data_IF_379126294199
#
_entry.id   IF_379126294199
#
_cell.length_a   1.000
_cell.length_b   1.000
_cell.length_c   1.000
_cell.angle_alpha   90.00
_cell.angle_beta   90.00
_cell.angle_gamma   90.00
#
_symmetry.space_group_name_H-M   'P 1'
#
loop_
_entity.id
_entity.type
_entity.pdbx_description
1 polymer ?
#
# COMPACT_ATOMS: atom_id res chain seq x y z
N UNK A 1 8.30 25.86 -12.62
CA UNK A 1 7.15 26.44 -11.71
C UNK A 1 6.54 24.69 -11.57
N UNK A 2 6.63 24.15 -10.37
CA UNK A 2 5.57 22.56 -10.13
C UNK A 2 4.36 23.39 -9.74
N UNK A 3 3.25 23.31 -10.87
CA UNK A 3 1.91 23.30 -10.52
C UNK A 3 1.66 22.39 -9.60
N UNK A 4 1.59 22.96 -8.30
CA UNK A 4 0.45 22.09 -6.56
C UNK A 4 -0.47 21.09 -7.58
N UNK A 5 -0.54 20.48 -7.13
CA UNK A 5 -2.13 19.63 -8.05
C UNK A 5 -3.15 20.14 -7.12
N UNK A 6 -4.61 20.15 -7.37
CA UNK A 6 -5.22 20.34 -7.17
C UNK A 6 -6.15 18.64 -6.35
N UNK A 7 -6.44 18.79 -5.16
CA UNK A 7 -7.29 17.91 -4.42
C UNK A 7 -8.51 17.99 -4.00
N UNK A 8 -9.63 16.82 -3.82
CA UNK A 8 -10.61 16.67 -3.07
C UNK A 8 -10.39 15.92 -1.91
N UNK A 9 -10.82 16.76 -0.78
CA UNK A 9 -10.98 15.55 0.47
C UNK A 9 -12.31 15.12 1.15
N UNK A 10 -11.69 13.82 1.31
CA UNK A 10 -13.07 12.87 2.17
C UNK A 10 -12.27 11.59 1.51
N UNK A 11 -12.64 11.00 2.30
CA UNK A 11 -12.54 9.36 2.32
C UNK A 11 -13.15 8.60 1.87
N UNK A 12 -13.46 7.99 0.59
CA UNK A 12 -14.86 7.43 -0.21
C UNK A 12 -15.87 8.59 -0.22
N UNK A 13 -16.07 9.76 -0.32
CA UNK A 13 -17.00 10.77 -0.92
C UNK A 13 -17.53 10.56 -2.17
N UNK A 14 -18.59 10.80 -2.36
CA UNK A 14 -19.65 11.00 -3.35
C UNK A 14 -18.79 12.15 -4.30
N UNK A 15 -17.73 12.33 -4.62
CA UNK A 15 -17.07 13.48 -5.16
C UNK A 15 -17.79 13.66 -7.39
N UNK A 16 -17.45 14.87 -7.00
CA UNK A 16 -17.64 15.39 -8.94
C UNK A 16 -16.55 16.27 -9.31
N UNK A 17 -16.00 16.14 -10.56
CA UNK A 17 -14.79 17.15 -10.85
C UNK A 17 -14.96 16.73 -12.28
N UNK A 18 -14.90 17.73 -13.23
CA UNK A 18 -14.47 18.12 -14.93
C UNK A 18 -13.09 18.41 -15.02
N UNK A 19 -12.34 18.82 -15.92
CA UNK A 19 -11.35 19.60 -16.66
C UNK A 19 -11.39 20.40 -17.70
N UNK A 20 -12.92 20.56 -17.91
CA UNK A 20 -13.60 21.19 -18.82
C UNK A 20 -15.15 21.62 -18.69
N UNK A 21 -15.22 22.86 -18.30
CA UNK A 21 -16.49 23.32 -17.95
C UNK A 21 -17.59 22.52 -18.45
N UNK A 22 -18.68 22.19 -17.50
CA UNK A 22 -20.17 21.90 -18.75
C UNK A 22 -19.51 20.11 -19.07
N UNK A 23 -18.63 19.58 -18.85
CA UNK A 23 -18.22 18.31 -19.30
C UNK A 23 -18.91 16.95 -18.55
N UNK A 24 -19.54 17.08 -17.48
CA UNK A 24 -20.63 16.53 -16.23
C UNK A 24 -22.15 16.41 -17.17
N UNK A 25 -22.41 15.63 -17.55
CA UNK A 25 -24.09 15.81 -17.54
C UNK A 25 -24.65 16.32 -15.97
N UNK A 26 -25.87 17.17 -16.36
CA UNK A 26 -26.74 17.37 -15.72
C UNK A 26 -28.09 15.97 -15.23
N UNK A 27 -28.05 16.03 -14.31
CA UNK A 27 -29.37 14.63 -14.06
C UNK A 27 -28.93 13.27 -13.88
N UNK A 28 -28.63 13.39 -14.64
CA UNK A 28 -28.51 12.30 -15.51
C UNK A 28 -26.87 11.00 -15.80
N UNK A 29 -26.62 10.07 -15.41
CA UNK A 29 -25.21 9.46 -15.70
C UNK A 29 -25.49 8.97 -16.98
N UNK A 30 -26.16 8.68 -17.64
CA UNK A 30 -25.77 8.29 -18.80
C UNK A 30 -26.95 8.94 -19.66
N UNK A 31 -26.73 10.00 -20.08
CA UNK A 31 -27.90 10.87 -21.20
C UNK A 31 -27.59 10.38 -22.94
N UNK A 32 -28.89 10.47 -23.66
CA UNK A 32 -28.70 9.96 -25.12
C UNK A 32 -27.33 10.92 -25.56
N UNK A 33 -27.25 11.96 -24.83
CA UNK A 33 -25.99 12.60 -25.74
C UNK A 33 -25.07 13.33 -24.58
N UNK A 34 -24.42 12.86 -24.13
CA UNK A 34 -23.24 13.63 -23.05
C UNK A 34 -22.61 14.49 -23.92
N UNK A 35 -22.35 15.86 -22.63
CA UNK A 35 -21.55 17.22 -23.20
C UNK A 35 -20.45 17.13 -24.04
N UNK A 36 -19.94 17.47 -25.04
CA UNK A 36 -18.99 17.53 -25.44
C UNK A 36 -18.97 16.29 -26.18
N UNK A 37 -19.63 15.60 -26.59
CA UNK A 37 -20.22 14.34 -27.36
C UNK A 37 -19.16 13.15 -26.62
N UNK A 38 -19.09 13.38 -25.36
CA UNK A 38 -18.29 12.50 -24.59
C UNK A 38 -18.56 10.59 -24.41
N UNK A 39 -17.89 9.63 -24.08
CA UNK A 39 -18.97 8.33 -23.82
C UNK A 39 -19.03 8.31 -22.33
N UNK A 40 -20.27 8.01 -22.16
CA UNK A 40 -20.22 7.12 -20.50
C UNK A 40 -19.71 6.20 -20.44
N UNK A 41 -19.52 5.95 -19.28
CA UNK A 41 -18.40 4.68 -18.80
C UNK A 41 -18.95 4.54 -17.55
N UNK A 42 -19.65 3.33 -16.70
CA UNK A 42 -19.06 2.96 -16.05
C UNK A 42 -18.32 2.04 -15.12
N UNK A 43 -17.39 2.82 -13.90
CA UNK A 43 -16.37 1.40 -13.31
C UNK A 43 -17.02 1.69 -11.83
N UNK A 44 -17.37 0.15 -11.66
CA UNK A 44 -18.22 -0.38 -10.42
C UNK A 44 -16.52 -1.00 -9.73
N UNK A 45 -16.26 -1.08 -8.58
CA UNK A 45 -15.53 -1.38 -7.64
C UNK A 45 -16.36 -2.42 -6.99
N UNK A 46 -17.60 -2.26 -6.56
CA UNK A 46 -18.31 -3.91 -6.08
C UNK A 46 -19.40 -4.72 -7.10
N UNK A 47 -20.28 -5.05 -6.61
CA UNK A 47 -21.39 -6.04 -7.52
C UNK A 47 -22.35 -4.72 -7.39
N UNK A 48 -23.08 -4.49 -8.67
CA UNK A 48 -24.62 -3.65 -9.46
C UNK A 48 -25.15 -4.06 -8.20
N UNK A 49 -25.53 -4.90 -7.59
CA UNK A 49 -26.54 -5.59 -6.87
C UNK A 49 -26.13 -5.04 -4.95
N UNK A 50 -24.98 -4.12 -5.01
CA UNK A 50 -24.24 -4.21 -3.13
C UNK A 50 -25.31 -3.09 -2.70
N UNK A 51 -25.31 -3.36 -1.16
CA UNK A 51 -26.21 -2.05 -0.83
C UNK A 51 -25.30 -1.00 -1.08
N UNK A 52 -26.45 -0.04 -0.54
CA UNK A 52 -25.74 1.26 -0.95
C UNK A 52 -24.68 1.90 -0.60
N UNK A 53 -24.42 1.79 1.25
CA UNK A 53 -23.62 1.99 1.87
C UNK A 53 -22.35 1.37 1.32
N UNK A 54 -22.43 0.40 0.45
CA UNK A 54 -21.29 -0.60 0.35
C UNK A 54 -21.17 -0.27 -1.05
N UNK A 55 -21.62 -0.23 -1.84
CA UNK A 55 -21.48 0.66 -3.63
C UNK A 55 -20.36 1.54 -3.67
N UNK A 56 -19.34 0.75 -4.44
CA UNK A 56 -18.23 1.73 -4.85
C UNK A 56 -18.28 1.88 -6.02
N UNK A 57 -18.64 2.67 -6.71
CA UNK A 57 -19.18 3.21 -8.34
C UNK A 57 -18.61 4.68 -8.72
N UNK A 58 -17.87 4.71 -10.05
CA UNK A 58 -17.52 6.34 -10.47
C UNK A 58 -18.22 5.98 -12.35
N UNK A 59 -18.70 7.00 -12.40
CA UNK A 59 -19.28 7.25 -13.94
C UNK A 59 -18.29 8.68 -14.27
N UNK A 60 -17.87 7.69 -15.95
CA UNK A 60 -16.48 8.53 -16.50
C UNK A 60 -17.50 9.35 -17.82
N UNK A 61 -16.98 10.09 -18.07
CA UNK A 61 -16.95 10.98 -19.22
C UNK A 61 -15.68 11.22 -20.08
N UNK A 62 -15.91 10.04 -20.97
CA UNK A 62 -14.36 9.85 -21.70
C UNK A 62 -14.23 10.09 -23.48
N UNK A 63 -13.16 10.46 -23.80
CA UNK A 63 -12.84 10.99 -24.96
C UNK A 63 -13.28 9.71 -25.76
N UNK A 64 -12.55 8.14 -25.21
CA UNK A 64 -12.95 7.19 -26.04
C UNK A 64 -13.56 6.23 -25.25
N UNK A 65 -14.20 5.01 -25.41
CA UNK A 65 -14.43 4.00 -24.70
C UNK A 65 -13.51 2.93 -24.22
N UNK A 66 -13.02 2.62 -22.97
CA UNK A 66 -12.23 1.53 -22.89
C UNK A 66 -12.13 0.58 -23.76
N UNK A 67 -13.27 0.35 -24.54
CA UNK A 67 -13.27 -0.90 -25.22
C UNK A 67 -12.53 -1.19 -26.67
N UNK A 68 -11.82 0.04 -26.93
CA UNK A 68 -11.06 0.83 -27.80
C UNK A 68 -10.25 0.19 -27.80
N UNK A 69 -9.36 -0.86 -28.12
CA UNK A 69 -7.91 -1.63 -27.80
C UNK A 69 -8.23 -3.02 -28.77
N UNK A 70 -6.44 -3.43 -29.08
CA UNK A 70 -6.44 -4.50 -29.63
C UNK A 70 -6.36 -5.46 -28.41
N UNK A 71 -6.40 -6.81 -28.81
CA UNK A 71 -6.90 -7.85 -28.15
C UNK A 71 -5.75 -8.23 -27.61
N UNK A 72 -5.54 -8.91 -25.83
CA UNK A 72 -4.51 -8.98 -25.59
C UNK A 72 -3.70 -10.24 -25.44
N UNK A 73 -2.33 -9.90 -25.17
CA UNK A 73 -1.61 -11.12 -25.60
C UNK A 73 -0.64 -11.06 -24.23
N UNK A 74 -0.52 -12.58 -24.00
CA UNK A 74 0.62 -12.93 -23.28
C UNK A 74 1.86 -12.21 -22.95
N UNK A 75 1.99 -11.85 -21.92
CA UNK A 75 3.36 -10.56 -21.29
C UNK A 75 4.07 -11.66 -20.28
N UNK A 76 5.35 -11.49 -20.51
CA UNK A 76 6.11 -12.29 -19.14
C UNK A 76 6.02 -10.91 -18.09
N UNK A 77 5.77 -11.70 -17.10
CA UNK A 77 5.68 -11.01 -15.60
C UNK A 77 6.89 -10.71 -14.95
N UNK A 78 7.67 -11.47 -15.32
CA UNK A 78 9.32 -11.16 -14.42
C UNK A 78 9.51 -11.76 -12.85
N UNK A 79 9.20 -10.93 -12.28
CA UNK A 79 9.88 -11.62 -10.91
C UNK A 79 8.26 -11.07 -9.90
N UNK A 80 7.15 -10.84 -10.62
CA UNK A 80 6.10 -10.68 -10.46
C UNK A 80 4.82 -12.19 -10.14
N UNK A 81 4.73 -12.23 -8.81
CA UNK A 81 3.70 -13.56 -8.48
C UNK A 81 2.57 -12.89 -8.33
N UNK A 82 1.51 -14.14 -7.98
CA UNK A 82 0.44 -14.12 -7.31
C UNK A 82 0.03 -15.27 -6.53
N UNK A 83 -1.18 -14.84 -5.54
CA UNK A 83 -1.82 -15.90 -5.03
C UNK A 83 -2.94 -16.96 -6.11
N UNK A 84 -3.37 -18.65 -6.03
CA UNK A 84 -2.46 -18.78 -4.80
C UNK A 84 -1.08 -19.61 -5.39
N UNK A 85 0.05 -19.39 -4.49
CA UNK A 85 1.24 -19.97 -4.85
C UNK A 85 1.31 -21.04 -5.13
N UNK A 86 2.33 -20.86 -5.87
CA UNK A 86 2.62 -22.54 -6.75
C UNK A 86 3.97 -22.98 -5.91
N UNK A 87 4.91 -22.27 -5.35
CA UNK A 87 5.81 -22.83 -5.01
C UNK A 87 6.63 -21.28 -4.53
N UNK A 88 7.77 -21.69 -3.36
CA UNK A 88 7.74 -22.87 -2.07
C UNK A 88 6.63 -22.71 -0.82
N UNK A 89 6.92 -23.71 -0.58
CA UNK A 89 5.66 -23.50 0.76
C UNK A 89 5.90 -22.60 1.93
N UNK A 90 4.81 -22.11 2.25
CA UNK A 90 5.47 -21.44 3.69
C UNK A 90 6.12 -22.05 4.66
N UNK A 91 6.97 -21.05 5.48
CA UNK A 91 7.88 -21.44 6.33
C UNK A 91 7.76 -20.37 7.29
N UNK A 92 7.77 -21.19 8.66
CA UNK A 92 7.57 -20.52 9.80
C UNK A 92 8.61 -20.04 10.50
N UNK A 93 9.53 -19.63 9.97
CA UNK A 93 10.95 -19.14 10.54
C UNK A 93 10.68 -17.33 10.13
N UNK A 94 10.96 -16.85 10.78
CA UNK A 94 11.09 -15.47 10.81
C UNK A 94 12.49 -15.06 9.40
N UNK A 95 12.03 -14.13 8.70
CA UNK A 95 12.82 -13.76 7.72
C UNK A 95 12.88 -12.31 7.42
N UNK A 96 14.09 -11.84 7.14
CA UNK A 96 14.37 -10.23 6.81
C UNK A 96 15.14 -10.04 5.30
N UNK A 97 14.81 -8.90 4.90
CA UNK A 97 15.85 -8.14 3.84
C UNK A 97 15.60 -6.84 4.03
N UNK A 98 17.51 -6.75 3.53
CA UNK A 98 17.69 -5.98 2.82
C UNK A 98 16.67 -4.77 2.02
N UNK A 99 17.06 -3.43 1.80
CA UNK A 99 16.35 -2.52 0.87
C UNK A 99 16.53 -3.41 -0.46
N UNK A 100 15.90 -3.13 -1.16
CA UNK A 100 15.65 -3.46 -2.86
C UNK A 100 17.22 -2.86 -3.53
N UNK A 101 18.08 -3.15 -4.13
CA UNK A 101 19.05 -2.72 -4.89
C UNK A 101 17.99 -1.89 -6.03
N UNK A 102 18.08 -0.54 -6.08
CA UNK A 102 18.26 0.21 -7.27
C UNK A 102 18.57 -0.12 -8.41
N UNK A 103 17.89 -0.32 -9.72
CA UNK A 103 18.11 -0.91 -10.56
C UNK A 103 19.15 0.03 -11.68
N UNK A 104 20.67 -0.46 -11.79
CA UNK A 104 21.57 0.37 -12.60
C UNK A 104 20.89 0.74 -14.45
N UNK A 105 20.76 -0.47 -14.92
CA UNK A 105 19.42 -0.45 -16.18
C UNK A 105 18.24 0.37 -16.28
N UNK A 106 17.87 1.07 -17.66
CA UNK A 106 17.08 1.84 -17.41
C UNK A 106 15.43 0.46 -17.29
N UNK A 107 15.16 1.08 -15.68
CA UNK A 107 13.95 0.32 -15.59
C UNK A 107 12.63 1.00 -15.53
N UNK A 108 11.51 0.62 -15.83
CA UNK A 108 10.26 1.27 -15.37
C UNK A 108 9.22 0.89 -13.66
N UNK A 109 8.76 1.58 -13.43
CA UNK A 109 7.83 0.78 -12.22
C UNK A 109 7.69 -1.01 -12.29
N UNK A 110 6.66 -1.36 -13.56
CA UNK A 110 6.47 -2.53 -13.29
C UNK A 110 7.56 -3.46 -13.46
N UNK A 111 8.30 -2.91 -14.52
CA UNK A 111 9.67 -4.07 -14.77
C UNK A 111 10.43 -4.14 -13.32
N UNK A 112 10.17 -2.89 -12.42
CA UNK A 112 11.56 -2.72 -11.07
C UNK A 112 10.04 -3.45 -10.27
N UNK A 113 9.06 -4.00 -10.06
CA UNK A 113 8.82 -4.95 -9.19
C UNK A 113 9.20 -6.22 -8.73
N UNK A 114 9.16 -6.46 -7.84
CA UNK A 114 9.69 -7.98 -6.92
C UNK A 114 8.45 -8.26 -5.92
N UNK A 115 8.13 -9.44 -6.10
CA UNK A 115 7.09 -9.86 -5.34
C UNK A 115 7.29 -10.37 -4.22
N UNK A 116 7.58 -10.32 -3.11
CA UNK A 116 8.51 -11.06 -1.86
C UNK A 116 7.09 -12.34 -1.28
N UNK A 117 6.26 -11.82 -1.33
CA UNK A 117 5.12 -13.26 -0.75
C UNK A 117 4.22 -13.13 -1.42
N UNK A 118 3.50 -13.61 -1.24
CA UNK A 118 1.63 -13.88 -1.48
C UNK A 118 0.84 -14.87 -0.36
N UNK A 119 -0.18 -14.39 -0.83
CA UNK A 119 -0.97 -15.64 0.28
C UNK A 119 -2.39 -15.62 0.00
N UNK A 120 -3.31 -16.25 0.25
CA UNK A 120 -5.03 -16.22 0.24
C UNK A 120 -4.94 -16.60 -1.85
N UNK A 121 -6.13 -16.65 -2.34
CA UNK A 121 -6.56 -16.80 -4.08
C UNK A 121 -7.51 -15.92 -4.35
N UNK A 122 -6.49 -14.59 -5.46
CA UNK A 122 -6.50 -13.64 -5.92
C UNK A 122 -7.97 -13.66 -7.21
N UNK A 123 -8.16 -15.37 -7.17
CA UNK A 123 -9.52 -15.50 -8.24
C UNK A 123 -10.33 -15.75 -7.24
N UNK A 124 -10.33 -16.13 -5.90
CA UNK A 124 -11.30 -16.09 -4.77
C UNK A 124 -11.51 -14.94 -4.23
N UNK A 125 -10.92 -13.78 -4.66
CA UNK A 125 -10.96 -12.15 -3.92
C UNK A 125 -10.46 -12.75 -2.34
N UNK A 126 -9.32 -13.57 -1.77
CA UNK A 126 -9.05 -13.05 -1.00
C UNK A 126 -7.40 -12.92 -1.02
N UNK A 127 -6.97 -12.59 0.60
CA UNK A 127 -5.89 -12.82 0.91
C UNK A 127 -5.34 -11.40 -0.27
N UNK A 128 -3.61 -11.57 -0.33
CA UNK A 128 -2.83 -10.25 -0.68
C UNK A 128 -1.40 -10.67 -1.65
N UNK A 129 -1.22 -9.96 -2.50
CA UNK A 129 0.38 -10.32 -2.54
C UNK A 129 1.35 -8.68 -2.00
N UNK A 130 2.60 -8.89 -1.79
CA UNK A 130 3.24 -7.91 -0.92
C UNK A 130 4.52 -8.09 -2.04
N UNK A 131 5.24 -6.59 -2.48
CA UNK A 131 5.78 -6.43 -3.71
C UNK A 131 6.78 -5.47 -3.33
N UNK A 132 7.84 -5.25 -3.41
CA UNK A 132 8.70 -4.21 -3.67
C UNK A 132 9.04 -3.66 -4.83
N UNK A 133 9.13 -2.66 -5.08
CA UNK A 133 9.78 -1.98 -6.68
C UNK A 133 11.10 -1.07 -6.43
N UNK A 134 11.42 -1.17 -6.80
CA UNK A 134 12.80 -0.14 -7.09
C UNK A 134 13.15 0.27 -8.99
N UNK A 135 12.80 1.38 -9.04
CA UNK A 135 12.76 1.87 -10.37
C UNK A 135 13.50 3.11 -10.25
N UNK A 136 14.28 3.55 -12.02
CA UNK A 136 14.71 4.60 -12.55
C UNK A 136 14.50 5.66 -13.37
N UNK A 137 13.45 4.70 -14.60
CA UNK A 137 12.96 5.21 -15.54
C UNK A 137 11.14 5.34 -15.73
N UNK A 138 10.93 6.61 -15.59
CA UNK A 138 8.70 6.90 -16.16
C UNK A 138 8.88 5.38 -17.23
N UNK A 139 7.30 5.48 -16.77
CA UNK A 139 6.71 5.36 -17.92
C UNK A 139 6.01 5.97 -18.90
N UNK A 140 6.42 5.91 -20.12
CA UNK A 140 5.98 7.02 -20.98
C UNK A 140 4.79 6.88 -22.18
N UNK A 141 5.18 5.39 -22.70
CA UNK A 141 3.85 4.78 -23.79
C UNK A 141 3.60 3.54 -23.04
N UNK A 142 3.56 3.39 -21.94
CA UNK A 142 3.20 2.17 -21.07
C UNK A 142 2.57 2.53 -19.85
N UNK A 143 1.24 2.25 -19.75
CA UNK A 143 0.36 2.34 -18.70
C UNK A 143 -0.01 0.48 -18.61
N UNK A 144 -0.67 0.49 -16.73
CA UNK A 144 -0.88 -0.21 -16.41
C UNK A 144 -2.65 -0.42 -15.65
N UNK A 145 -3.21 -1.41 -14.88
CA UNK A 145 -4.31 -1.62 -14.43
C UNK A 145 -4.19 -3.05 -13.50
N UNK A 146 -4.52 -3.34 -12.78
CA UNK A 146 -4.28 -4.55 -12.24
C UNK A 146 -5.96 -4.86 -11.66
N UNK A 147 -6.66 -6.11 -12.08
CA UNK A 147 -7.80 -6.52 -12.20
C UNK A 147 -7.97 -7.62 -11.35
N UNK A 148 -6.94 -7.87 -10.47
CA UNK A 148 -6.77 -9.18 -8.98
C UNK A 148 -7.12 -8.29 -8.19
N UNK A 149 -6.44 -7.19 -8.16
CA UNK A 149 -6.25 -6.67 -7.16
C UNK A 149 -6.74 -5.12 -6.54
N UNK A 150 -6.36 -4.34 -5.69
CA UNK A 150 -5.97 -2.72 -5.53
C UNK A 150 -4.68 -2.61 -4.58
N UNK A 151 -4.18 -1.39 -5.47
CA UNK A 151 -2.35 -1.00 -5.09
C UNK A 151 -2.53 -0.39 -3.76
N UNK A 152 -1.95 -1.03 -2.50
CA UNK A 152 -1.79 0.46 -1.27
C UNK A 152 -0.06 0.55 -1.84
N UNK A 153 0.15 1.69 -2.52
CA UNK A 153 1.23 1.90 -2.75
C UNK A 153 2.30 2.66 -1.33
N UNK A 154 3.17 2.21 -1.13
CA UNK A 154 4.24 2.68 0.25
C UNK A 154 5.32 3.45 -0.36
N UNK A 155 5.68 4.39 -0.72
CA UNK A 155 6.81 4.80 -1.17
C UNK A 155 8.01 5.34 0.30
N UNK A 156 9.32 4.70 -0.11
CA UNK A 156 10.19 4.60 0.78
C UNK A 156 11.62 5.77 0.63
N UNK A 157 12.04 6.04 -0.84
CA UNK A 157 12.70 6.64 -1.48
C UNK A 157 11.92 6.75 -2.83
N UNK A 158 12.52 8.49 -3.20
CA UNK A 158 11.73 9.14 -4.05
C UNK A 158 10.10 9.54 -3.89
N UNK A 159 9.87 10.39 -5.10
CA UNK A 159 8.19 11.08 -5.12
C UNK A 159 7.84 10.15 -6.39
N UNK A 160 6.92 9.86 -6.20
CA UNK A 160 6.11 9.74 -7.55
C UNK A 160 4.42 10.19 -8.20
N UNK A 161 4.94 10.37 -9.07
CA UNK A 161 3.81 10.86 -10.13
C UNK A 161 2.71 10.03 -10.60
N UNK A 162 1.91 9.34 -9.63
CA UNK A 162 0.47 8.48 -10.28
C UNK A 162 -0.22 9.42 -11.29
N UNK A 163 -0.11 9.20 -12.24
CA UNK A 163 -1.01 9.87 -13.39
C UNK A 163 -1.97 8.54 -13.77
N UNK A 164 -3.45 8.68 -13.26
CA UNK A 164 -4.63 7.59 -13.42
C UNK A 164 -5.34 8.57 -14.61
N UNK A 165 -6.46 7.80 -15.43
CA UNK A 165 -7.31 7.93 -15.60
C UNK A 165 -8.66 9.02 -15.15
N UNK A 166 -8.44 9.04 -13.50
CA UNK A 166 -9.28 9.89 -12.89
C UNK A 166 -8.69 11.39 -12.47
N UNK A 167 -7.13 11.28 -12.63
CA UNK A 167 -6.52 12.83 -12.28
C UNK A 167 -4.95 12.16 -11.69
N UNK A 168 -4.58 13.06 -11.44
CA UNK A 168 -3.15 12.57 -10.78
C UNK A 168 -2.80 12.53 -9.00
N UNK A 169 -1.63 12.03 -8.77
CA UNK A 169 -1.29 11.95 -7.81
C UNK A 169 -0.35 12.29 -7.14
N UNK A 170 0.35 13.35 -6.35
CA UNK A 170 2.01 13.08 -6.10
C UNK A 170 2.45 12.49 -4.62
N UNK A 171 2.97 11.44 -5.01
CA UNK A 171 3.09 10.60 -3.14
C UNK A 171 4.67 10.65 -3.05
N UNK A 172 4.77 11.43 -1.51
CA UNK A 172 6.25 10.92 -1.49
C UNK A 172 6.29 9.90 -0.05
N UNK A 173 7.39 9.84 -0.13
CA UNK A 173 7.94 9.06 1.55
C UNK A 173 7.13 9.68 2.77
N UNK A 174 6.53 8.99 3.58
CA UNK A 174 5.68 9.09 4.91
C UNK A 174 4.27 9.44 4.09
N UNK A 175 4.25 8.97 2.90
CA UNK A 175 2.88 9.58 1.99
C UNK A 175 2.31 7.60 1.87
N UNK A 176 0.92 7.49 2.01
CA UNK A 176 0.38 6.11 1.08
C UNK A 176 -0.16 6.55 -0.25
N UNK A 177 -0.51 6.11 -1.04
CA UNK A 177 -1.56 6.37 -2.68
C UNK A 177 -2.25 4.24 -2.09
N UNK A 178 -3.49 4.87 -2.85
CA UNK A 178 -4.94 3.29 -3.16
C UNK A 178 -5.22 3.74 -4.71
N UNK A 179 -4.87 2.86 -5.32
CA UNK A 179 -5.18 2.91 -6.46
C UNK A 179 -6.09 1.67 -6.41
N UNK A 180 -7.40 1.88 -6.55
CA UNK A 180 -8.31 1.00 -7.21
C UNK A 180 -8.44 -0.05 -8.05
N UNK A 181 -8.55 -1.34 -7.61
CA UNK A 181 -9.08 -2.57 -8.95
C UNK A 181 -9.46 -2.02 -9.94
N UNK A 182 -8.63 -1.78 -11.14
CA UNK A 182 -9.33 -2.24 -12.78
C UNK A 182 -8.76 -0.19 -13.21
N UNK A 183 -8.53 0.32 -12.33
CA UNK A 183 -8.11 1.99 -13.14
C UNK A 183 -6.99 1.68 -13.30
N UNK A 184 -6.97 2.51 -14.80
CA UNK A 184 -5.39 3.14 -15.52
C UNK A 184 -4.80 3.64 -14.79
N UNK A 185 -3.63 3.60 -15.08
CA UNK A 185 -2.23 4.60 -14.65
C UNK A 185 -0.88 4.35 -15.01
N UNK A 186 0.10 4.83 -15.08
CA UNK A 186 0.87 5.66 -15.35
C UNK A 186 2.12 6.11 -14.08
N UNK A 187 3.38 5.38 -13.87
CA UNK A 187 3.91 5.68 -12.70
C UNK A 187 5.38 6.77 -13.14
N UNK A 188 5.60 7.87 -12.84
CA UNK A 188 6.55 8.85 -13.32
C UNK A 188 7.25 9.14 -11.61
N UNK A 189 8.50 9.61 -11.73
CA UNK A 189 9.57 10.16 -11.32
C UNK A 189 8.61 11.74 -10.92
N UNK A 190 8.90 11.92 -9.62
CA UNK A 190 8.43 13.77 -10.06
C UNK A 190 9.53 14.46 -9.67
N UNK A 191 9.27 15.75 -9.66
CA UNK A 191 10.36 16.46 -9.20
C UNK A 191 10.60 16.55 -7.59
N UNK A 192 11.66 16.60 -6.97
CA UNK A 192 11.98 16.72 -5.57
C UNK A 192 11.51 18.01 -5.07
N UNK A 193 11.05 17.94 -3.90
CA UNK A 193 11.07 19.06 -2.85
C UNK A 193 11.68 20.47 -3.28
N UNK A 194 13.34 20.23 -3.52
CA UNK A 194 14.16 21.46 -3.68
C UNK A 194 13.76 21.40 -5.17
N UNK A 195 13.45 21.39 -6.06
CA UNK A 195 12.98 21.58 -7.43
C UNK A 195 13.69 20.77 -8.28
N UNK A 196 14.31 20.12 -7.85
CA UNK A 196 14.92 19.12 -8.54
C UNK A 196 14.36 17.62 -9.32
N UNK A 197 15.03 16.99 -10.31
CA UNK A 197 13.93 15.73 -10.55
C UNK A 197 14.62 14.51 -10.03
N UNK A 198 13.69 13.98 -9.36
CA UNK A 198 13.85 12.65 -9.41
C UNK A 198 14.39 11.61 -9.88
N UNK A 199 16.06 10.96 -9.73
CA UNK A 199 16.51 10.09 -10.56
C UNK A 199 15.56 8.35 -10.88
N UNK A 200 15.40 8.22 -9.85
CA UNK A 200 14.76 6.88 -8.82
C UNK A 200 14.28 7.05 -7.72
N UNK A 201 13.49 5.88 -7.78
CA UNK A 201 12.82 4.86 -6.45
C UNK A 201 12.75 4.36 -6.25
N UNK A 202 11.88 3.99 -4.32
CA UNK A 202 11.98 2.39 -4.37
C UNK A 202 10.43 2.35 -2.94
N UNK A 203 10.19 1.48 -2.55
CA UNK A 203 9.07 1.34 -1.88
C UNK A 203 8.48 -0.11 -1.98
N UNK A 204 7.14 0.20 -1.11
CA UNK A 204 6.80 -1.25 -1.19
C UNK A 204 4.87 -1.16 -1.86
N UNK A 205 4.24 -2.21 -2.36
CA UNK A 205 2.99 -2.77 -2.61
C UNK A 205 2.03 -3.78 -2.25
N UNK A 206 0.91 -3.70 -1.22
CA UNK A 206 0.19 -4.50 -0.77
C UNK A 206 -0.85 -4.58 -2.06
N UNK A 207 -0.69 -5.45 -2.78
CA UNK A 207 -1.97 -5.94 -3.70
C UNK A 207 -3.02 -6.88 -3.29
N UNK A 208 -4.06 -5.98 -2.59
CA UNK A 208 -5.02 -6.49 -1.75
C UNK A 208 -6.22 -7.13 -2.69
N UNK A 209 -6.32 -8.46 -2.65
CA UNK A 209 -7.28 -9.33 -3.15
C UNK A 209 -8.73 -9.14 -2.95
N UNK A 210 -8.68 -8.93 -1.87
CA UNK A 210 -10.24 -9.36 -0.73
C UNK A 210 -11.33 -7.99 -1.26
N UNK A 211 -11.60 -7.42 -0.25
CA UNK A 211 -12.70 -6.53 -0.02
C UNK A 211 -11.91 -5.13 -0.43
N UNK A 212 -12.15 -3.74 -0.96
CA UNK A 212 -11.32 -2.90 -1.05
C UNK A 212 -11.33 -2.02 0.76
N UNK A 213 -9.82 -1.65 0.51
CA UNK A 213 -9.55 -0.96 1.76
C UNK A 213 -10.87 0.04 2.51
N UNK A 214 -10.77 0.16 3.52
CA UNK A 214 -11.54 0.75 4.42
C UNK A 214 -11.42 1.72 5.76
N UNK A 215 -11.70 2.29 6.09
CA UNK A 215 -11.59 3.08 7.70
C UNK A 215 -11.62 1.85 8.75
N UNK A 216 -10.94 1.93 9.54
CA UNK A 216 -11.30 0.77 10.31
C UNK A 216 -11.93 1.30 11.88
N UNK A 217 -13.36 0.65 12.17
CA UNK A 217 -13.74 0.71 13.49
C UNK A 217 -13.42 1.38 14.28
N UNK A 218 -14.14 2.00 14.86
CA UNK A 218 -13.64 3.38 16.00
C UNK A 218 -13.31 2.74 17.23
N UNK A 219 -14.34 2.02 17.65
CA UNK A 219 -14.60 1.32 18.84
C UNK A 219 -14.66 2.42 20.03
N UNK A 220 -14.02 2.04 21.08
CA UNK A 220 -14.19 2.96 22.47
C UNK A 220 -13.40 4.37 22.15
N UNK A 221 -12.61 4.51 20.88
CA UNK A 221 -11.82 5.34 20.48
C UNK A 221 -12.46 6.51 20.34
N UNK A 222 -13.95 6.35 19.67
CA UNK A 222 -14.25 7.57 19.20
C UNK A 222 -13.49 8.39 17.49
N UNK A 223 -14.53 9.13 17.02
CA UNK A 223 -14.00 9.93 16.41
C UNK A 223 -12.83 10.75 15.98
N UNK A 224 -12.08 11.28 16.90
CA UNK A 224 -11.03 11.58 16.81
C UNK A 224 -9.96 11.13 16.78
N UNK A 225 -9.73 9.55 16.76
CA UNK A 225 -8.65 8.61 16.83
C UNK A 225 -8.45 8.02 15.49
N UNK A 226 -6.94 7.88 15.55
CA UNK A 226 -6.91 6.93 14.12
C UNK A 226 -6.82 7.93 12.82
N UNK A 227 -6.96 7.19 11.54
CA UNK A 227 -6.57 7.93 10.20
C UNK A 227 -8.18 9.13 10.10
N UNK A 228 -7.93 10.60 10.34
CA UNK A 228 -9.38 11.05 9.71
C UNK A 228 -9.84 11.12 8.53
N UNK A 229 -11.14 10.92 8.14
CA UNK A 229 -11.62 10.33 6.26
C UNK A 229 -11.57 12.04 5.65
N UNK A 230 -11.66 13.19 6.56
CA UNK A 230 -11.01 14.53 6.23
C UNK A 230 -9.59 14.72 5.11
N UNK A 231 -8.67 13.59 5.69
CA UNK A 231 -7.26 13.73 5.22
C UNK A 231 -7.13 12.97 4.35
N UNK A 232 -7.72 12.40 3.74
CA UNK A 232 -7.71 11.25 2.70
C UNK A 232 -8.10 12.72 1.19
N UNK A 233 -6.96 12.44 0.48
CA UNK A 233 -6.81 13.12 -0.65
C UNK A 233 -7.36 12.31 -2.23
N UNK A 234 -8.36 12.56 -3.00
CA UNK A 234 -8.89 12.68 -3.87
C UNK A 234 -8.54 13.10 -5.03
N UNK A 235 -7.80 12.85 -6.38
CA UNK A 235 -7.33 13.99 -7.29
C UNK A 235 -8.37 14.40 -7.79
N UNK A 236 -8.54 15.78 -8.95
CA UNK A 236 -9.87 16.22 -9.44
C UNK A 236 -9.43 15.71 -10.76
N UNK A 237 -10.31 15.75 -11.56
CA UNK A 237 -10.52 15.05 -13.09
C UNK A 237 -9.02 16.25 -14.08
N UNK A 238 -8.35 15.20 -14.80
CA UNK A 238 -7.11 15.76 -15.68
C UNK A 238 -7.22 14.37 -16.80
N UNK A 239 -7.27 14.84 -18.13
CA UNK A 239 -7.06 14.61 -19.22
C UNK A 239 -5.87 14.75 -20.12
N UNK A 240 -5.70 13.63 -20.63
CA UNK A 240 -4.87 13.96 -21.98
C UNK A 240 -5.34 13.60 -23.62
N UNK A 241 -5.87 14.47 -24.48
CA UNK A 241 -6.29 13.49 -26.04
C UNK A 241 -4.84 13.63 -26.32
N UNK A 242 -3.97 12.43 -26.62
CA UNK A 242 -2.60 12.30 -27.18
C UNK A 242 -3.22 10.77 -28.03
N UNK A 243 -2.90 11.18 -29.31
CA UNK A 243 -2.71 10.06 -30.33
C UNK A 243 -0.73 9.45 -30.71
N UNK A 244 -1.19 8.12 -30.71
CA UNK A 244 0.14 7.89 -30.84
C UNK A 244 0.14 6.03 -30.81
N UNK A 245 1.25 5.57 -30.39
CA UNK A 245 1.48 3.81 -29.78
C UNK A 245 1.36 3.79 -28.96
N UNK A 246 0.52 3.21 -27.93
CA UNK A 246 0.82 3.01 -26.64
C UNK A 246 0.58 1.31 -26.36
N UNK A 247 1.29 1.05 -24.76
CA UNK A 247 0.86 -0.05 -24.59
C UNK A 247 0.22 -0.25 -22.97
N UNK A 248 -0.94 -0.90 -23.20
CA UNK A 248 -1.52 -0.88 -21.77
C UNK A 248 -1.30 -2.50 -21.41
N UNK A 249 -0.74 -2.87 -20.03
CA UNK A 249 -0.22 -4.23 -19.32
C UNK A 249 -1.56 -3.86 -18.63
N UNK A 250 -1.99 -5.19 -18.29
CA UNK A 250 -3.16 -5.85 -17.47
C UNK A 250 -2.33 -6.95 -16.50
N UNK A 251 -2.74 -6.88 -15.35
CA UNK A 251 -2.32 -7.93 -14.11
C UNK A 251 -4.18 -8.81 -14.04
N UNK A 252 -3.96 -9.70 -14.78
CA UNK A 252 -5.31 -10.62 -14.26
C UNK A 252 -4.99 -12.08 -15.00
N UNK A 253 -5.72 -12.31 -13.37
CA UNK A 253 -6.03 -13.85 -12.91
C UNK A 253 -4.07 -14.17 -13.07
N UNK A 254 -3.49 -13.68 -11.73
CA UNK A 254 -2.04 -13.61 -12.11
C UNK A 254 -1.29 -13.72 -12.46
N UNK A 255 -1.62 -13.09 -13.95
CA UNK A 255 -0.77 -13.23 -15.12
C UNK A 255 -0.58 -11.53 -15.82
N UNK A 256 0.83 -11.30 -16.59
CA UNK A 256 0.50 -10.17 -17.30
C UNK A 256 -0.05 -10.64 -18.53
N UNK A 257 -0.80 -9.43 -19.03
CA UNK A 257 -1.46 -9.10 -20.53
C UNK A 257 -0.86 -7.93 -20.79
N UNK A 258 -0.67 -7.80 -22.65
CA UNK A 258 -0.62 -6.66 -23.19
C UNK A 258 -1.50 -6.36 -24.45
N UNK A 259 -1.41 -5.33 -24.47
CA UNK A 259 -2.79 -4.67 -25.51
C UNK A 259 -2.01 -3.61 -25.93
N UNK A 260 -2.44 -3.03 -27.28
CA UNK A 260 -1.96 -1.66 -27.71
C UNK A 260 -3.05 -0.85 -28.25
N UNK A 261 -2.94 0.13 -28.15
CA UNK A 261 -3.96 1.51 -27.64
C UNK A 261 -3.82 2.82 -28.93
N UNK A 262 -4.27 3.19 -29.91
CA UNK A 262 -3.45 4.28 -30.69
C UNK A 262 -4.04 5.37 -29.96
N UNK A 263 -4.07 5.64 -28.59
CA UNK A 263 -3.97 6.94 -27.81
C UNK A 263 -4.15 6.68 -26.40
N UNK A 264 -3.75 7.52 -25.81
CA UNK A 264 -4.00 7.30 -24.08
C UNK A 264 -5.05 6.83 -23.69
N UNK A 265 -4.93 6.30 -22.68
CA UNK A 265 -6.31 5.63 -21.75
C UNK A 265 -6.07 6.88 -20.99
N UNK A 266 -5.69 7.75 -20.90
CA UNK A 266 -5.94 9.07 -19.69
C UNK A 266 -6.71 10.01 -19.84
N UNK A 267 -8.06 9.60 -21.16
CA UNK A 267 -8.67 10.45 -21.67
C UNK A 267 -10.07 10.80 -21.21
N UNK A 268 -10.77 10.64 -19.72
CA UNK A 268 -11.43 10.87 -18.95
C UNK A 268 -11.52 12.68 -18.30
N UNK A 269 -12.18 13.43 -19.26
CA UNK A 269 -13.12 14.51 -19.11
C UNK A 269 -13.06 15.16 -17.86
N UNK A 270 -14.26 14.08 -17.53
CA UNK A 270 -14.77 14.59 -16.15
C UNK A 270 -15.34 13.09 -15.65
N UNK A 271 -15.60 13.18 -14.68
CA UNK A 271 -15.97 11.76 -13.63
C UNK A 271 -16.93 12.31 -12.24
N UNK A 272 -17.79 11.64 -12.13
CA UNK A 272 -18.37 11.84 -10.31
C UNK A 272 -18.31 9.98 -9.95
N UNK A 273 -18.47 10.26 -8.59
CA UNK A 273 -18.60 8.72 -7.78
C UNK A 273 -17.45 8.82 -6.79
N UNK A 274 -17.12 7.52 -5.94
CA UNK A 274 -16.99 7.00 -4.96
C UNK A 274 -15.88 6.23 -5.18
N UNK A 275 -15.16 5.52 -6.48
CA UNK A 275 -14.78 4.87 -6.51
C UNK A 275 -13.55 5.44 -7.35
N UNK A 276 -12.58 5.90 -6.56
CA UNK A 276 -11.51 6.86 -7.17
C UNK A 276 -9.97 6.39 -6.38
N UNK A 277 -9.28 6.92 -7.34
CA UNK A 277 -7.68 6.47 -6.07
C UNK A 277 -7.73 7.71 -5.09
N UNK A 278 -6.67 7.94 -4.01
CA UNK A 278 -6.47 7.96 -3.11
C UNK A 278 -5.50 8.20 -2.11
N UNK A 279 -4.77 9.25 -1.94
CA UNK A 279 -3.43 9.38 -0.82
C UNK A 279 -3.78 9.80 0.44
N UNK A 280 -3.17 9.37 1.44
CA UNK A 280 -2.90 9.97 2.90
C UNK A 280 -1.68 10.14 3.01
N UNK A 281 -1.43 11.28 4.07
CA UNK A 281 -0.29 11.41 4.42
C UNK A 281 -0.17 10.80 5.97
N UNK A 282 0.82 10.51 5.90
CA UNK A 282 0.62 9.09 7.77
C UNK A 282 1.08 10.17 8.93
N UNK A 283 1.84 11.34 8.66
CA UNK A 283 1.96 12.52 9.25
C UNK A 283 0.44 12.73 10.30
N UNK A 284 -0.62 12.84 9.45
CA UNK A 284 -2.01 13.21 9.96
C UNK A 284 -1.83 12.39 10.58
N UNK A 285 -2.18 11.24 10.80
CA UNK A 285 -2.24 10.04 11.82
C UNK A 285 -2.45 10.59 13.72
N UNK A 286 -3.93 10.31 13.71
CA UNK A 286 -3.76 10.62 15.53
C UNK A 286 -3.43 9.18 16.81
N UNK A 287 -2.59 9.38 16.41
CA UNK A 287 -1.34 8.70 17.28
C UNK A 287 -1.95 8.73 18.91
N UNK A 288 -2.38 6.82 19.63
CA UNK A 288 -3.05 7.14 20.85
C UNK A 288 -1.92 6.20 21.42
N UNK A 289 -1.56 6.18 22.99
CA UNK A 289 -0.96 5.40 23.62
C UNK A 289 -1.48 5.47 25.07
N UNK A 290 -1.01 4.30 26.02
CA UNK A 290 -1.49 4.16 26.84
C UNK A 290 -0.54 4.69 28.36
N UNK A 291 -1.12 5.67 29.30
CA UNK A 291 -0.36 6.28 30.19
C UNK A 291 0.05 5.20 31.04
N UNK A 292 -0.81 4.18 31.77
CA UNK A 292 -0.71 3.37 32.91
C UNK A 292 0.01 2.27 32.25
N UNK A 293 -0.39 1.14 32.98
CA UNK A 293 0.49 -0.24 33.39
C UNK A 293 0.47 -1.05 32.73
N UNK A 294 0.22 -0.88 31.22
CA UNK A 294 0.16 -1.75 29.93
C UNK A 294 0.35 -0.93 28.35
N UNK A 295 0.98 -1.87 27.60
CA UNK A 295 1.50 -1.85 26.42
C UNK A 295 0.05 -2.13 25.43
N UNK A 296 -0.12 -1.06 24.50
CA UNK A 296 -1.41 -1.57 23.64
C UNK A 296 -1.01 -2.31 22.88
N UNK A 297 -1.58 -2.94 22.46
CA UNK A 297 -1.22 -4.52 21.12
C UNK A 297 -0.56 -3.18 20.17
N UNK A 298 0.28 -4.16 19.09
CA UNK A 298 1.28 -3.61 18.51
C UNK A 298 0.23 -3.09 17.21
N UNK A 299 -0.74 -3.96 16.62
CA UNK A 299 -1.76 -3.44 15.74
C UNK A 299 -3.07 -1.97 15.77
N UNK A 300 -2.52 -1.78 17.14
CA UNK A 300 -3.71 0.16 17.74
C UNK A 300 -3.15 0.78 16.58
N UNK A 301 -2.89 0.76 15.95
CA UNK A 301 -2.14 1.67 14.72
C UNK A 301 -2.86 1.81 13.67
N UNK A 302 -3.79 0.75 13.24
CA UNK A 302 -4.25 0.62 12.24
C UNK A 302 -4.93 2.03 11.09
N UNK A 303 -4.35 2.04 9.87
CA UNK A 303 -5.06 3.40 9.07
C UNK A 303 -5.49 2.95 8.02
N UNK A 304 -5.86 1.49 7.68
CA UNK A 304 -6.74 1.22 6.79
C UNK A 304 -7.07 -0.63 7.08
N UNK A 305 -7.91 -0.73 6.76
CA UNK A 305 -8.28 -2.65 6.99
C UNK A 305 -9.06 -3.22 5.72
N UNK A 306 -9.00 -3.75 4.95
CA UNK A 306 -9.65 -4.91 4.36
C UNK A 306 -9.94 -5.81 5.01
N UNK A 307 -12.00 -6.06 4.90
CA UNK A 307 -13.11 -6.85 5.89
C UNK A 307 -12.32 -8.02 5.22
N UNK A 308 -12.48 -9.07 5.89
CA UNK A 308 -12.30 -10.34 5.65
C UNK A 308 -14.50 -10.80 5.57
N UNK A 309 -13.86 -12.45 5.19
CA UNK A 309 -15.34 -13.32 5.63
C UNK A 309 -15.41 -13.50 6.99
N UNK A 310 -14.42 -13.66 7.95
CA UNK A 310 -14.64 -13.52 9.47
C UNK A 310 -14.48 -12.32 9.90
N UNK A 311 -15.86 -12.27 10.38
CA UNK A 311 -15.89 -10.44 11.48
C UNK A 311 -14.51 -10.53 12.39
N UNK A 312 -13.68 -9.38 12.50
CA UNK A 312 -12.84 -9.37 13.67
C UNK A 312 -11.92 -9.66 13.13
N UNK A 313 -11.52 -10.30 11.86
CA UNK A 313 -10.15 -10.82 11.55
C UNK A 313 -9.96 -10.09 9.89
N UNK A 314 -9.10 -9.31 9.69
CA UNK A 314 -9.05 -8.88 8.43
C UNK A 314 -8.17 -9.61 7.34
N UNK A 315 -8.93 -9.57 6.41
CA UNK A 315 -8.16 -9.94 5.10
C UNK A 315 -6.42 -9.21 5.31
N UNK A 316 -6.63 -8.21 4.93
CA UNK A 316 -5.33 -7.38 5.68
C UNK A 316 -5.69 -6.44 5.83
N UNK A 317 -4.82 -5.85 7.08
CA UNK A 317 -4.81 -4.40 7.48
C UNK A 317 -3.26 -3.51 7.12
N UNK A 318 -3.44 -2.53 7.23
CA UNK A 318 -2.34 -1.72 7.00
C UNK A 318 -2.09 -0.83 8.43
N UNK A 319 -1.27 -0.93 8.93
CA UNK A 319 -0.78 -0.87 10.44
C UNK A 319 0.35 -0.09 10.24
N UNK A 320 0.61 1.29 11.25
CA UNK A 320 1.75 2.06 11.30
C UNK A 320 2.47 2.15 12.42
N UNK A 321 3.27 2.41 12.26
CA UNK A 321 4.28 2.48 13.83
C UNK A 321 5.27 4.31 13.75
N UNK A 322 4.10 5.22 13.74
CA UNK A 322 4.72 6.68 13.61
C UNK A 322 5.37 7.22 14.65
N UNK A 323 5.77 8.36 14.57
CA UNK A 323 6.68 9.13 15.48
C UNK A 323 5.48 9.22 16.98
N UNK A 324 5.97 8.96 18.52
CA UNK A 324 5.00 9.51 19.54
C UNK A 324 5.77 9.30 20.71
N UNK A 325 4.84 9.67 21.71
CA UNK A 325 5.17 9.47 22.82
C UNK A 325 5.16 8.38 23.78
N UNK A 326 6.37 7.75 24.72
CA UNK A 326 6.30 6.55 24.73
C UNK A 326 6.58 7.11 26.64
N UNK A 327 5.18 6.62 27.31
CA UNK A 327 4.93 7.17 28.46
C UNK A 327 4.30 6.20 29.71
N UNK A 328 4.37 4.69 28.92
CA UNK A 328 3.35 4.04 29.78
C UNK A 328 4.32 3.55 31.36
N UNK A 329 3.66 3.57 32.24
CA UNK A 329 3.93 3.90 33.58
C UNK A 329 4.48 2.16 34.08
N UNK A 330 5.69 1.61 34.60
CA UNK A 330 6.01 0.69 34.98
C UNK A 330 6.28 -0.61 34.00
N UNK A 331 6.01 -0.02 32.42
CA UNK A 331 5.27 -1.13 31.83
C UNK A 331 6.90 -0.92 30.84
N UNK A 332 7.51 -2.69 30.31
CA UNK A 332 8.26 -2.87 28.86
C UNK A 332 7.58 -1.66 28.16
N UNK A 333 8.66 -0.88 27.49
CA UNK A 333 7.98 -0.24 26.40
C UNK A 333 8.39 -0.60 25.11
N UNK A 334 9.20 -1.74 24.73
CA UNK A 334 9.01 -1.73 23.16
C UNK A 334 8.16 -2.97 23.19
N UNK A 335 7.57 -3.17 21.89
CA UNK A 335 6.78 -4.73 21.52
C UNK A 335 7.15 -5.80 22.55
N UNK A 336 6.55 -6.28 22.92
CA UNK A 336 6.49 -7.66 24.12
C UNK A 336 6.71 -8.84 23.11
N UNK A 337 7.40 -9.81 23.55
CA UNK A 337 7.74 -11.29 22.99
C UNK A 337 5.78 -11.76 22.55
N UNK A 338 5.74 -12.40 21.55
CA UNK A 338 4.53 -12.22 21.12
C UNK A 338 4.49 -13.64 19.79
N UNK A 339 3.26 -14.42 19.85
CA UNK A 339 2.57 -15.31 18.83
C UNK A 339 1.84 -14.80 18.56
N UNK A 340 1.23 -14.04 17.30
CA UNK A 340 0.41 -13.98 16.54
C UNK A 340 -0.61 -14.77 15.61
N UNK A 341 -2.25 -14.68 15.53
CA UNK A 341 -3.16 -15.38 14.43
C UNK A 341 -2.34 -15.08 13.65
N UNK A 342 -2.32 -13.35 12.94
CA UNK A 342 -2.13 -12.97 12.00
C UNK A 342 -0.81 -13.11 11.24
N UNK A 343 -0.16 -13.10 10.16
CA UNK A 343 0.83 -12.93 9.62
C UNK A 343 1.61 -11.48 9.24
N UNK A 344 2.39 -11.33 9.81
CA UNK A 344 2.98 -9.66 9.36
C UNK A 344 3.94 -9.75 8.26
N UNK A 345 4.00 -8.68 7.66
CA UNK A 345 5.28 -7.96 6.77
C UNK A 345 5.58 -6.77 6.93
N UNK A 346 6.48 -6.78 7.57
CA UNK A 346 6.98 -5.00 8.11
C UNK A 346 7.80 -4.39 6.84
N UNK A 347 7.59 -3.04 6.73
CA UNK A 347 8.73 -2.70 6.22
C UNK A 347 9.00 -1.35 7.11
N UNK A 348 10.29 -0.62 6.86
CA UNK A 348 10.76 0.63 7.38
C UNK A 348 10.92 1.88 6.03
N UNK A 349 9.82 2.89 6.82
CA UNK A 349 10.06 3.97 5.47
C UNK A 349 11.63 4.76 6.19
N UNK A 350 11.46 5.24 7.09
CA UNK A 350 12.96 5.55 7.36
C UNK A 350 12.76 5.91 9.21
N UNK A 351 14.06 6.22 9.35
CA UNK A 351 15.06 6.18 11.26
C UNK A 351 14.66 4.58 11.45
N UNK A 352 14.86 4.45 12.43
CA UNK A 352 15.10 3.09 13.18
C UNK A 352 13.80 2.85 14.42
N UNK A 353 13.54 1.34 14.07
CA UNK A 353 12.43 0.51 14.37
C UNK A 353 12.57 0.34 15.97
N UNK A 354 12.02 0.82 17.22
CA UNK A 354 12.27 0.42 18.06
C UNK A 354 12.41 -1.16 19.13
N UNK A 355 12.01 -2.37 18.30
CA UNK A 355 11.81 -3.06 18.80
C UNK A 355 13.65 -3.76 18.02
N UNK A 356 13.86 -3.16 17.25
CA UNK A 356 15.15 -3.46 16.54
C UNK A 356 16.44 -2.36 16.21
N UNK A 357 17.36 -2.76 17.58
CA UNK A 357 18.20 -1.90 17.26
C UNK A 357 19.37 -1.95 16.12
N UNK A 358 19.45 -3.36 15.20
CA UNK A 358 20.57 -2.94 14.39
C UNK A 358 19.87 -3.87 13.28
N UNK A 359 20.35 -3.74 12.06
CA UNK A 359 20.02 -4.82 10.63
C UNK A 359 18.61 -4.49 10.47
N UNK A 360 17.79 -3.86 11.12
CA UNK A 360 16.74 -3.27 10.51
C UNK A 360 16.54 -2.04 9.57
N UNK A 361 16.73 -1.41 8.44
CA UNK A 361 17.21 -0.12 7.91
C UNK A 361 15.80 0.12 7.08
N UNK A 362 15.96 1.60 6.97
CA UNK A 362 14.70 2.15 5.47
C UNK A 362 15.21 1.40 4.26
N UNK A 363 13.63 0.69 3.99
CA UNK A 363 13.54 0.31 2.73
C UNK A 363 13.66 -1.54 2.77
N UNK A 364 14.50 -1.71 3.95
CA UNK A 364 14.26 -3.02 4.30
C UNK A 364 13.13 -3.87 5.04
N UNK A 365 12.50 -5.16 5.05
CA UNK A 365 11.50 -5.97 5.00
C UNK A 365 11.60 -6.65 6.11
N UNK A 366 10.62 -7.56 6.99
CA UNK A 366 10.71 -8.60 7.70
C UNK A 366 9.24 -9.06 7.68
N UNK A 367 9.54 -10.50 7.89
CA UNK A 367 8.10 -11.36 7.15
C UNK A 367 7.80 -12.56 8.89
N UNK A 368 6.97 -12.31 9.62
CA UNK A 368 6.70 -13.44 10.64
C UNK A 368 5.33 -13.63 10.44
N UNK A 369 5.37 -15.22 10.08
CA UNK A 369 3.72 -15.32 9.42
C UNK A 369 3.41 -16.11 10.76
N UNK A 370 1.91 -16.42 10.72
CA UNK A 370 1.31 -17.14 11.71
C UNK A 370 1.80 -17.72 12.69
N UNK A 371 1.23 -17.25 13.98
CA UNK A 371 2.08 -17.98 15.24
C UNK A 371 3.79 -18.51 15.27
N UNK A 372 4.42 -17.58 14.64
CA UNK A 372 6.04 -17.80 14.34
C UNK A 372 6.44 -16.73 16.07
N UNK A 373 7.11 -17.02 16.60
CA UNK A 373 7.34 -15.99 17.92
C UNK A 373 8.60 -15.40 18.08
N UNK A 374 8.05 -13.83 17.99
CA UNK A 374 8.93 -12.96 17.64
C UNK A 374 8.58 -11.88 18.62
N UNK A 375 9.75 -10.50 18.61
CA UNK A 375 9.66 -9.41 19.80
C UNK A 375 10.98 -8.65 19.55
N UNK A 376 11.65 -8.07 20.25
CA UNK A 376 12.45 -7.12 20.40
C UNK A 376 13.34 -8.36 20.43
N UNK A 377 14.57 -7.58 19.93
CA UNK A 377 16.12 -8.49 19.66
C UNK A 377 16.88 -8.15 21.26
N UNK A 378 17.87 -9.67 21.42
CA UNK A 378 18.72 -9.33 22.39
C UNK A 378 19.20 -8.10 23.43
N UNK A 379 19.67 -7.43 22.46
CA UNK A 379 20.33 -6.30 22.90
C UNK A 379 18.94 -5.11 23.30
N UNK A 380 17.95 -4.84 22.30
CA UNK A 380 16.52 -3.78 22.69
C UNK A 380 16.00 -4.46 24.28
N UNK A 381 16.31 -5.88 24.26
CA UNK A 381 15.43 -6.38 25.43
C UNK A 381 16.12 -5.84 26.77
N UNK A 382 17.80 -6.23 26.91
CA UNK A 382 18.43 -5.59 27.57
C UNK A 382 18.68 -4.34 27.74
N UNK A 383 18.40 -3.49 26.97
CA UNK A 383 18.61 -2.13 27.50
C UNK A 383 17.37 -1.58 27.71
N UNK A 384 16.24 -2.35 27.30
CA UNK A 384 14.81 -1.80 28.01
C UNK A 384 14.22 -2.27 29.39
N UNK A 385 14.82 -3.22 29.36
CA UNK A 385 14.76 -4.04 30.94
C UNK A 385 15.44 -3.14 32.16
N UNK A 386 16.18 -2.50 31.61
CA UNK A 386 17.11 -1.83 32.99
C UNK A 386 17.21 0.14 32.71
N UNK A 387 15.94 0.24 31.19
CA UNK A 387 15.88 1.67 31.14
C UNK A 387 15.14 2.52 32.42
N UNK A 388 15.73 3.75 32.73
CA UNK A 388 14.73 4.61 33.49
C UNK A 388 13.36 4.95 32.68
N UNK A 389 12.29 4.76 33.26
CA UNK A 389 11.12 4.88 32.62
C UNK A 389 10.60 6.87 32.67
N UNK A 390 11.08 7.24 32.24
CA UNK A 390 10.58 8.69 31.67
C UNK A 390 9.81 9.01 30.66
N UNK A 391 9.09 10.17 30.41
CA UNK A 391 8.55 10.32 29.27
C UNK A 391 9.91 10.46 28.28
N UNK A 392 9.51 9.51 26.58
CA UNK A 392 10.50 9.23 25.99
C UNK A 392 9.52 9.44 24.64
N UNK A 393 10.28 10.49 23.29
CA UNK A 393 9.84 11.17 22.52
C UNK A 393 10.69 10.09 21.05
N UNK A 394 9.92 9.34 20.53
CA UNK A 394 10.27 8.29 19.72
C UNK A 394 10.39 9.03 18.20
N UNK A 395 10.58 10.02 17.70
CA UNK A 395 10.47 11.30 16.57
C UNK A 395 11.18 10.73 15.72
N UNK A 396 12.33 9.97 15.29
CA UNK A 396 13.05 9.35 14.09
C UNK A 396 12.45 8.23 13.89
N UNK A 397 11.37 7.61 13.54
CA UNK A 397 10.66 6.51 13.06
C UNK A 397 9.32 6.32 12.18
N UNK A 398 9.22 5.48 11.36
CA UNK A 398 8.29 5.13 10.71
C UNK A 398 8.48 4.19 9.79
N UNK A 399 7.74 2.98 10.54
CA UNK A 399 7.59 1.85 10.30
C UNK A 399 6.37 1.54 9.88
N UNK A 400 5.88 0.41 8.95
CA UNK A 400 4.43 -0.21 8.67
C UNK A 400 4.70 -1.62 8.69
N UNK A 401 3.24 -1.94 8.81
CA UNK A 401 3.14 -3.55 8.59
C UNK A 401 1.94 -3.74 7.65
N UNK A 402 1.93 -5.03 7.20
CA UNK A 402 0.95 -5.63 6.13
C UNK A 402 0.46 -6.67 7.34
N UNK A 403 -0.64 -6.73 7.92
CA UNK A 403 -0.89 -7.95 8.93
C UNK A 403 -2.22 -8.36 8.18
N UNK A 404 -1.97 -10.09 7.92
CA UNK A 404 -3.10 -10.63 6.82
C UNK A 404 -3.44 -11.96 8.18
N UNK A 405 -4.65 -12.26 7.76
CA UNK A 405 -5.07 -13.47 8.55
C UNK A 405 -4.54 -14.83 7.67
N UNK A 406 -4.03 -14.81 6.27
CA UNK A 406 -3.45 -15.66 5.78
C UNK A 406 -1.83 -15.96 6.28
N UNK A 407 -1.37 -17.08 5.94
CA UNK A 407 -0.24 -17.31 6.07
C UNK A 407 0.33 -16.48 4.48
N UNK A 408 1.48 -16.03 4.71
CA UNK A 408 2.68 -15.33 3.53
C UNK A 408 3.63 -16.73 3.08
N UNK A 409 2.92 -16.86 1.92
CA UNK A 409 3.88 -17.90 0.90
C UNK A 409 5.16 -16.98 0.42
N UNK A 410 6.38 -16.76 1.22
CA UNK A 410 7.85 -16.39 0.45
C UNK A 410 7.61 -16.85 -1.11
N UNK A 411 7.86 -16.24 -2.24
CA UNK A 411 8.23 -16.13 -3.57
C UNK A 411 9.77 -16.66 -3.30
N UNK A 412 10.32 -17.71 -4.91
CA UNK A 412 11.65 -18.28 -5.11
C UNK A 412 12.25 -17.39 -5.52
N UNK A 413 12.07 -15.53 -6.34
CA UNK A 413 12.85 -14.66 -6.19
C UNK A 413 13.08 -14.22 -5.35
N UNK A 414 12.60 -13.94 -4.07
CA UNK A 414 12.40 -12.92 -2.98
C UNK A 414 13.64 -13.81 -1.82
N UNK A 415 13.03 -15.56 -2.03
CA UNK A 415 13.94 -16.16 -1.14
C UNK A 415 15.48 -16.82 -1.84
N UNK A 416 15.85 -16.13 -3.14
CA UNK A 416 16.92 -16.47 -3.57
C UNK A 416 17.79 -14.51 -3.55
N UNK A 417 16.89 -13.80 -3.37
CA UNK A 417 17.65 -12.71 -3.54
C UNK A 417 18.24 -12.11 -2.41
N UNK A 418 19.93 -11.46 -3.55
CA UNK A 418 21.17 -11.50 -2.65
C UNK A 418 20.88 -10.17 -1.59
N UNK A 419 20.29 -9.41 -1.56
CA UNK A 419 19.57 -8.94 0.03
C UNK A 419 18.91 -9.41 1.22
N UNK A 420 18.39 -10.96 1.12
CA UNK A 420 18.05 -11.74 2.00
C UNK A 420 19.06 -11.76 2.54
N UNK A 421 18.57 -11.41 4.42
CA UNK A 421 19.52 -11.68 5.31
C UNK A 421 19.14 -13.24 5.51
N UNK A 422 20.60 -13.79 5.61
CA UNK A 422 20.22 -15.47 6.32
C UNK A 422 20.58 -15.66 7.96
N UNK A 423 20.83 -14.39 8.25
CA UNK A 423 21.28 -14.92 9.94
C UNK A 423 20.55 -13.98 11.21
N UNK A 424 19.17 -13.89 10.36
CA UNK A 424 18.21 -12.64 10.82
C UNK A 424 17.83 -13.44 12.52
N UNK A 425 17.35 -14.70 12.34
CA UNK A 425 17.32 -15.29 13.70
C UNK A 425 17.93 -15.27 14.53
N UNK A 426 19.53 -15.09 14.64
CA UNK A 426 20.71 -14.69 15.34
C UNK A 426 20.27 -13.60 16.44
N UNK A 427 19.16 -12.83 16.48
CA UNK A 427 19.06 -11.53 17.29
C UNK A 427 18.49 -11.93 18.26
N UNK A 428 18.18 -12.98 18.08
CA UNK A 428 17.66 -13.38 19.71
C UNK A 428 18.57 -14.90 20.31
N UNK A 429 19.77 -15.05 19.67
CA UNK A 429 20.23 -16.12 20.24
C UNK A 429 21.22 -15.82 21.69
N UNK A 430 21.35 -14.49 21.66
CA UNK A 430 22.20 -14.51 23.13
C UNK A 430 21.29 -14.35 24.24
N UNK A 431 19.89 -14.09 23.55
CA UNK A 431 18.88 -14.20 25.04
C UNK A 431 19.11 -15.41 25.82
N UNK A 432 19.11 -14.73 27.51
CA UNK A 432 19.33 -16.21 28.25
C UNK A 432 18.11 -15.87 29.52
N UNK A 433 18.29 -17.13 30.16
CA UNK A 433 17.52 -17.44 31.02
C UNK A 433 17.80 -16.65 32.61
N UNK A 434 16.76 -15.78 33.06
CA UNK A 434 17.16 -14.77 34.21
C UNK A 434 16.79 -15.54 35.46
N UNK A 435 15.77 -16.27 35.44
CA UNK A 435 14.79 -17.17 36.31
C UNK A 435 15.32 -17.24 37.24
N UNK A 436 15.30 -16.67 38.29
CA UNK A 436 15.76 -17.31 40.08
C UNK A 436 14.93 -17.24 40.93
N UNK A 437 14.32 -18.79 41.41
CA UNK A 437 13.56 -18.85 42.40
C UNK A 437 13.15 -18.50 43.54
N UNK A 438 15.10 -17.88 43.84
CA UNK A 438 14.97 -17.61 45.49
C UNK A 438 15.23 -15.63 45.08
N UNK A 439 14.93 -15.41 43.78
CA UNK A 439 14.70 -13.49 43.63
C UNK A 439 13.70 -13.36 43.38
N UNK A 440 12.78 -12.69 44.12
CA UNK A 440 11.19 -12.38 43.37
C UNK A 440 11.03 -11.45 42.92
#
# INVERSE_FOLDING_TARGET
MTTSLDYQPGFRNHVATEALPGALPEGQNSPQRCPYDLYAEQLSGSAFTAPRPHNLRSWLYRIRPSVVQSAYRPLEAGRVATAPPARPAADPNQMRWDPAPLPEAPTDFIDGLLTVAVNGDAAAQTGCGVHVYAFNRDMTERFFYDADGELLIVPQLGTLRLRTELGELEVGSGEIAVIPRGIKFQVRLAGGSDGSRETQARGYVCENYGSPLELPGLGPIGANGLANPRDFLTPVAAFEDRQGEFELVAKFSGRFWSTRLDHSPLDVVAWHGNYAPYKYDLACFNTINSVSFDHPDPSIFTVLTSPSDTAGTANVDFVIFPPRWMVAEGTFRPPYFHRNLMSEFMGLIHGEYDAKAEGFVPGGASLHNCMSPHGPDADTFEKASKAKLEPQYQGNTLAFMFESRYVFHPTEAALAADFRQHDYVDVWSTLRAHFDPNTP
#
